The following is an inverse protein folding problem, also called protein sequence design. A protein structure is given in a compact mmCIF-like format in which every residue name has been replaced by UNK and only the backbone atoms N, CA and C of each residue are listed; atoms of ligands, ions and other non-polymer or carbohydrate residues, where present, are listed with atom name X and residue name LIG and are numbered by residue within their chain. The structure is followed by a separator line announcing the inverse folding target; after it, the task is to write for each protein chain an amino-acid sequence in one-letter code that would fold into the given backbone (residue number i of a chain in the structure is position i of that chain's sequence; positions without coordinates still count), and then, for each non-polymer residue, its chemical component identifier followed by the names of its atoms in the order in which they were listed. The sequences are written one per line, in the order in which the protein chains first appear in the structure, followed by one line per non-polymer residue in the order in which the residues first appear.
data_IF_970136851063
#
_entry.id   IF_970136851063
#
_cell.length_a   1.000
_cell.length_b   1.000
_cell.length_c   1.000
_cell.angle_alpha   90.00
_cell.angle_beta   90.00
_cell.angle_gamma   90.00
#
_symmetry.space_group_name_H-M   'P 1'
#
loop_
_entity.id
_entity.type
_entity.pdbx_description
1 polymer ?
#
# COMPACT_ATOMS: atom_id res chain seq x y z
N UNK A 1 1.59 19.43 -15.71
CA UNK A 1 1.18 18.20 -15.59
C UNK A 1 1.01 17.99 -17.29
N UNK A 2 1.69 16.60 -17.48
CA UNK A 2 1.90 16.21 -18.98
C UNK A 2 0.88 14.96 -19.24
N UNK A 3 -0.21 15.02 -20.10
CA UNK A 3 -1.21 14.45 -20.55
C UNK A 3 -0.49 13.54 -21.53
N UNK A 4 -0.47 12.22 -21.34
CA UNK A 4 0.24 11.30 -22.71
C UNK A 4 -1.08 10.71 -22.91
N UNK A 5 -1.29 10.89 -23.78
CA UNK A 5 -2.44 9.93 -24.42
C UNK A 5 -2.23 9.21 -25.35
N UNK A 6 -2.81 7.62 -25.15
CA UNK A 6 -2.34 6.74 -26.01
C UNK A 6 -3.60 5.86 -26.13
N UNK A 7 -4.33 5.65 -25.79
CA UNK A 7 -5.93 5.22 -26.32
C UNK A 7 -6.97 6.27 -26.02
N UNK A 8 -8.18 6.23 -26.39
CA UNK A 8 -9.36 6.92 -26.36
C UNK A 8 -9.52 6.45 -25.02
N UNK A 9 -9.95 5.63 -24.61
CA UNK A 9 -10.02 5.13 -22.93
C UNK A 9 -8.77 5.40 -22.24
N UNK A 10 -7.69 5.09 -22.06
CA UNK A 10 -7.13 5.86 -21.34
C UNK A 10 -6.10 7.28 -21.60
N UNK A 11 -6.26 7.87 -20.57
CA UNK A 11 -5.79 8.93 -19.83
C UNK A 11 -4.45 8.59 -18.82
N UNK A 12 -2.96 9.13 -18.87
CA UNK A 12 -2.32 9.22 -18.06
C UNK A 12 -1.78 10.31 -17.57
N UNK A 13 -1.80 10.36 -16.05
CA UNK A 13 -1.38 11.73 -15.12
C UNK A 13 0.17 11.67 -14.82
N UNK A 14 0.67 12.53 -14.42
CA UNK A 14 1.92 12.55 -13.72
C UNK A 14 2.04 13.60 -12.62
N UNK A 15 2.31 13.31 -11.47
CA UNK A 15 2.37 14.49 -10.77
C UNK A 15 4.11 14.66 -11.00
N UNK A 16 4.43 15.97 -11.20
CA UNK A 16 6.08 16.33 -10.89
C UNK A 16 5.91 16.53 -9.57
N UNK A 17 6.86 15.58 -8.76
CA UNK A 17 6.66 15.31 -6.51
C UNK A 17 8.53 16.40 -6.92
N UNK A 18 8.90 16.89 -7.72
CA UNK A 18 10.06 17.87 -7.62
C UNK A 18 10.53 18.88 -6.99
N UNK A 19 9.56 18.86 -5.84
CA UNK A 19 9.65 20.29 -4.76
C UNK A 19 9.73 19.51 -3.50
N UNK A 20 8.85 18.09 -3.07
CA UNK A 20 8.02 18.76 -1.94
C UNK A 20 8.50 17.12 -1.08
N UNK A 21 8.61 16.63 -1.76
CA UNK A 21 8.92 15.07 -1.10
C UNK A 21 10.67 14.65 -1.12
N UNK A 22 11.00 14.15 0.22
CA UNK A 22 12.27 13.50 0.24
C UNK A 22 12.60 12.66 -1.16
N UNK A 23 13.50 12.60 -1.78
CA UNK A 23 14.62 11.94 -2.26
C UNK A 23 14.74 10.14 -1.67
N UNK A 24 14.55 9.05 -2.60
CA UNK A 24 15.20 7.92 -1.99
C UNK A 24 16.58 7.80 -1.66
N UNK A 25 17.34 8.92 -2.09
CA UNK A 25 19.03 9.33 -1.44
C UNK A 25 18.42 10.01 -0.03
N UNK A 26 17.42 11.29 -0.18
CA UNK A 26 17.88 11.87 1.41
C UNK A 26 16.80 10.84 2.63
N UNK A 27 15.88 10.25 2.55
CA UNK A 27 15.58 9.75 2.99
C UNK A 27 16.13 8.19 3.86
N UNK A 28 17.10 7.94 2.58
CA UNK A 28 18.60 6.64 3.03
C UNK A 28 18.92 7.55 3.64
N UNK A 29 19.85 8.54 3.57
CA UNK A 29 20.64 9.65 4.49
C UNK A 29 20.45 9.61 5.65
N UNK A 30 18.77 10.19 6.03
CA UNK A 30 18.05 10.69 7.24
C UNK A 30 17.59 8.99 7.87
N UNK A 31 17.06 8.32 7.58
CA UNK A 31 16.80 6.97 8.21
C UNK A 31 18.30 6.23 8.55
N UNK A 32 18.85 6.07 7.78
CA UNK A 32 20.23 5.54 8.34
C UNK A 32 20.85 5.66 9.08
N UNK A 33 20.77 7.51 9.44
CA UNK A 33 21.53 8.04 10.24
C UNK A 33 20.86 8.60 12.11
N UNK A 34 19.76 7.92 11.39
CA UNK A 34 18.74 7.94 12.50
C UNK A 34 19.17 7.09 13.84
N UNK A 35 18.58 7.35 15.14
CA UNK A 35 18.46 6.59 16.26
C UNK A 35 17.31 6.71 17.07
N UNK A 36 16.54 5.59 16.79
CA UNK A 36 16.98 3.79 15.92
C UNK A 36 17.16 4.24 14.16
N UNK A 37 17.47 3.55 13.82
CA UNK A 37 17.79 3.77 12.35
C UNK A 37 16.72 3.02 11.44
N UNK A 38 15.90 3.47 10.72
CA UNK A 38 14.64 3.10 9.99
C UNK A 38 14.98 2.99 8.77
N UNK A 39 14.19 2.41 7.64
CA UNK A 39 13.93 2.47 5.98
C UNK A 39 12.61 2.60 5.51
N UNK A 40 12.41 3.74 4.49
CA UNK A 40 10.46 3.87 4.61
C UNK A 40 10.16 2.77 3.34
N UNK A 41 9.25 1.81 3.88
CA UNK A 41 8.62 0.72 3.01
C UNK A 41 8.05 0.51 1.83
N UNK A 42 7.74 2.37 1.07
CA UNK A 42 7.72 2.75 0.04
C UNK A 42 8.80 2.28 -1.15
N UNK A 43 9.85 2.08 -0.18
CA UNK A 43 11.29 2.02 -1.52
C UNK A 43 11.17 0.60 -1.52
N UNK A 44 10.37 -0.13 -0.94
CA UNK A 44 10.17 -2.16 -1.30
C UNK A 44 9.85 -2.21 -2.75
N UNK A 45 9.05 -1.14 -3.42
CA UNK A 45 8.46 -1.58 -4.80
C UNK A 45 9.10 -1.08 -5.50
N UNK A 46 10.39 -1.46 -5.86
CA UNK A 46 11.26 -1.45 -6.92
C UNK A 46 10.64 -2.80 -7.89
N UNK A 47 11.38 -3.00 -9.15
CA UNK A 47 10.64 -4.06 -9.86
C UNK A 47 10.84 -5.55 -9.07
N UNK A 48 11.71 -5.84 -8.64
CA UNK A 48 12.07 -7.04 -7.90
C UNK A 48 11.47 -7.08 -6.62
N UNK A 49 11.08 -5.79 -6.12
CA UNK A 49 10.43 -6.19 -4.44
C UNK A 49 9.13 -6.09 -4.88
N UNK A 50 8.58 -6.06 -6.34
CA UNK A 50 7.32 -5.89 -6.15
C UNK A 50 6.90 -7.14 -6.79
N UNK A 51 7.56 -7.61 -7.29
CA UNK A 51 7.28 -9.45 -7.82
C UNK A 51 7.55 -10.12 -6.36
N UNK A 52 8.64 -10.03 -5.73
CA UNK A 52 8.58 -10.48 -4.30
C UNK A 52 7.29 -10.43 -4.00
N UNK A 53 6.64 -9.24 -3.80
CA UNK A 53 5.33 -9.27 -3.08
C UNK A 53 4.33 -10.09 -3.94
N UNK A 54 4.47 -10.06 -5.13
CA UNK A 54 3.19 -10.43 -5.86
C UNK A 54 3.25 -12.34 -5.47
N UNK A 55 4.72 -12.89 -4.62
CA UNK A 55 5.05 -14.04 -4.41
C UNK A 55 4.61 -14.18 -2.92
N UNK A 56 4.61 -13.33 -1.76
CA UNK A 56 4.33 -13.28 -0.70
C UNK A 56 2.72 -13.57 -0.94
N UNK A 57 1.73 -12.65 -1.81
CA UNK A 57 0.48 -13.15 -2.07
C UNK A 57 0.17 -14.42 -1.68
N UNK A 58 0.96 -15.11 -2.52
CA UNK A 58 0.69 -16.56 -2.67
C UNK A 58 1.09 -17.57 -1.70
N UNK A 59 1.65 -17.34 -0.52
CA UNK A 59 2.04 -17.53 0.43
C UNK A 59 0.96 -18.18 1.35
N UNK A 60 1.55 -19.57 1.41
CA UNK A 60 0.06 -20.37 2.53
C UNK A 60 -0.10 -19.84 4.07
N UNK A 61 1.10 -19.03 4.27
CA UNK A 61 1.46 -18.53 5.76
C UNK A 61 0.85 -16.77 5.16
N UNK A 62 0.64 -16.20 4.58
CA UNK A 62 0.60 -14.37 4.30
C UNK A 62 -1.04 -14.54 4.05
N UNK A 63 -2.13 -14.61 5.10
CA UNK A 63 -3.40 -14.76 4.50
C UNK A 63 -4.05 -13.19 4.43
N UNK A 64 -3.66 -11.91 4.31
CA UNK A 64 -4.39 -10.68 4.46
C UNK A 64 -4.82 -10.60 3.04
N UNK A 65 -3.54 -11.41 2.06
CA UNK A 65 -4.19 -11.12 0.80
C UNK A 65 -5.66 -11.48 0.04
N UNK A 66 -5.62 -13.12 1.01
CA UNK A 66 -6.55 -14.11 0.02
C UNK A 66 -7.90 -13.94 1.11
N UNK A 67 -7.70 -13.30 2.20
CA UNK A 67 -8.72 -12.80 3.16
C UNK A 67 -9.66 -11.44 2.95
N UNK A 68 -9.05 -10.66 2.19
CA UNK A 68 -9.81 -10.02 1.62
C UNK A 68 -9.90 -10.13 0.31
N UNK A 69 -9.53 -10.61 -0.38
CA UNK A 69 -9.56 -11.58 -2.18
C UNK A 69 -11.32 -12.01 -1.91
N UNK A 70 -11.46 -12.64 -0.69
CA UNK A 70 -12.61 -13.62 0.05
C UNK A 70 -13.76 -12.81 -0.04
N UNK A 71 -13.63 -11.77 0.59
CA UNK A 71 -14.20 -10.76 0.47
C UNK A 71 -14.85 -10.14 -0.78
N UNK A 72 -14.42 -10.03 -1.68
CA UNK A 72 -14.60 -9.57 -2.63
C UNK A 72 -14.76 -10.74 -3.88
N UNK A 73 -14.72 -11.86 -3.89
CA UNK A 73 -15.51 -12.72 -4.06
C UNK A 73 -16.77 -12.92 -3.84
N UNK A 74 -17.11 -12.82 -2.83
CA UNK A 74 -18.62 -12.73 -1.81
C UNK A 74 -19.18 -11.64 -1.92
N UNK A 75 -19.14 -10.21 -2.07
CA UNK A 75 -19.91 -9.34 -1.56
C UNK A 75 -19.48 -8.35 -3.03
N UNK A 76 -18.72 -8.61 -4.16
CA UNK A 76 -18.60 -7.35 -5.41
C UNK A 76 -19.50 -6.57 -5.31
N UNK A 77 -21.02 -7.82 -6.04
CA UNK A 77 -22.28 -7.40 -6.15
C UNK A 77 -23.11 -6.14 -5.45
N UNK A 78 -22.87 -6.57 -3.86
CA UNK A 78 -23.46 -5.84 -3.22
C UNK A 78 -22.28 -4.48 -2.57
N UNK A 79 -20.71 -4.55 -2.55
CA UNK A 79 -20.29 -3.33 -2.98
C UNK A 79 -20.70 -2.73 -4.11
N UNK A 80 -20.52 -2.91 -5.01
CA UNK A 80 -21.01 -2.23 -6.00
C UNK A 80 -22.82 -1.55 -6.15
N UNK A 81 -23.25 -2.14 -5.58
CA UNK A 81 -24.54 -1.44 -5.21
C UNK A 81 -24.78 -0.56 -4.13
N UNK A 82 -23.85 -0.38 -3.10
CA UNK A 82 -23.56 0.48 -2.28
C UNK A 82 -22.92 2.10 -2.68
N UNK A 83 -21.58 1.41 -3.82
CA UNK A 83 -21.24 3.06 -4.25
C UNK A 83 -21.96 3.09 -4.99
N UNK A 84 -22.47 2.83 -6.55
CA UNK A 84 -23.51 2.77 -7.85
C UNK A 84 -22.03 2.85 -9.03
N UNK A 85 -22.42 4.02 -9.40
CA UNK A 85 -21.74 4.17 -10.85
C UNK A 85 -20.64 4.99 -10.13
N UNK A 86 -20.08 5.50 -9.56
CA UNK A 86 -19.16 6.17 -8.76
C UNK A 86 -17.77 5.90 -9.43
N UNK A 87 -16.94 6.68 -10.22
CA UNK A 87 -15.86 6.13 -10.35
C UNK A 87 -14.64 5.77 -9.41
N UNK A 88 -14.07 4.60 -9.56
CA UNK A 88 -12.97 4.14 -8.26
C UNK A 88 -11.72 4.30 -8.82
N UNK A 89 -11.55 5.09 -7.84
CA UNK A 89 -9.97 5.69 -7.48
C UNK A 89 -9.35 4.97 -6.31
N UNK A 90 -8.15 4.06 -6.93
CA UNK A 90 -7.56 2.98 -5.90
C UNK A 90 -6.07 3.53 -5.65
N UNK A 91 -5.85 3.63 -4.33
CA UNK A 91 -4.91 4.13 -3.84
C UNK A 91 -3.99 2.68 -3.59
N UNK A 92 -2.69 2.49 -3.99
CA UNK A 92 -1.56 1.41 -4.30
C UNK A 92 -2.04 0.33 -5.27
N UNK A 93 -3.04 0.70 -6.70
CA UNK A 93 -3.58 -0.32 -6.97
C UNK A 93 -2.55 -1.71 -7.44
N UNK A 94 -1.59 -1.65 -7.57
CA UNK A 94 -0.23 -2.21 -7.79
C UNK A 94 -0.95 -3.17 -9.28
N UNK A 95 -1.53 -4.59 -9.40
CA UNK A 95 -1.45 -5.37 -10.37
C UNK A 95 -3.08 -5.40 -10.89
N UNK A 96 -3.72 -4.96 -9.74
CA UNK A 96 -5.23 -4.69 -9.50
C UNK A 96 -6.01 -6.13 -9.44
N UNK A 97 -5.20 -7.12 -8.80
CA UNK A 97 -6.10 -8.36 -9.42
C UNK A 97 -7.41 -8.75 -8.08
N UNK A 98 -7.28 -8.01 -6.83
CA UNK A 98 -8.43 -8.24 -6.26
C UNK A 98 -9.57 -7.35 -6.88
N UNK A 99 -9.19 -5.82 -6.98
CA UNK A 99 -9.83 -4.76 -7.99
C UNK A 99 -10.87 -5.75 -8.84
N UNK A 100 -10.39 -6.65 -9.99
CA UNK A 100 -10.66 -7.06 -10.54
C UNK A 100 -12.61 -7.86 -10.52
N UNK A 101 -12.38 -8.11 -9.49
CA UNK A 101 -13.58 -8.57 -8.65
C UNK A 101 -14.84 -7.31 -8.60
N UNK A 102 -14.72 -6.29 -8.00
CA UNK A 102 -15.29 -5.36 -8.08
C UNK A 102 -15.71 -4.76 -9.42
N UNK A 103 -14.43 -4.54 -10.53
CA UNK A 103 -14.29 -4.52 -11.86
C UNK A 103 -15.60 -4.94 -12.66
N UNK A 104 -15.43 -6.46 -12.26
CA UNK A 104 -16.31 -6.93 -13.30
C UNK A 104 -18.01 -7.19 -12.44
N UNK A 105 -18.29 -6.35 -11.09
CA UNK A 105 -19.69 -6.08 -10.76
C UNK A 105 -19.72 -4.98 -11.66
N UNK A 106 -19.13 -3.77 -11.85
CA UNK A 106 -19.48 -2.88 -12.68
C UNK A 106 -19.56 -2.87 -14.17
N UNK A 107 -18.25 -3.83 -14.79
CA UNK A 107 -18.72 -4.30 -16.45
C UNK A 107 -20.51 -4.78 -16.72
N UNK A 108 -20.92 -5.64 -15.59
CA UNK A 108 -22.25 -6.17 -15.74
C UNK A 108 -23.14 -5.66 -15.46
N UNK A 109 -23.13 -4.21 -15.13
CA UNK A 109 -24.31 -3.14 -15.09
C UNK A 109 -24.48 -2.87 -16.86
N UNK A 110 -23.43 -3.19 -17.85
CA UNK A 110 -23.55 -2.73 -19.16
C UNK A 110 -23.15 -1.39 -19.27
N UNK A 111 -22.89 -0.23 -18.71
CA UNK A 111 -22.57 1.05 -18.86
C UNK A 111 -21.38 1.32 -18.56
N UNK A 112 -20.66 2.59 -19.28
CA UNK A 112 -19.24 3.29 -18.92
C UNK A 112 -18.98 3.24 -17.65
N UNK A 113 -17.84 3.05 -16.90
CA UNK A 113 -17.50 3.51 -15.54
C UNK A 113 -16.09 3.50 -15.83
N UNK A 114 -15.55 4.44 -14.77
CA UNK A 114 -14.11 4.98 -14.72
C UNK A 114 -13.24 4.29 -13.75
N UNK A 115 -12.27 3.91 -13.75
CA UNK A 115 -11.11 3.00 -12.72
C UNK A 115 -9.88 3.92 -12.63
N UNK A 116 -9.35 4.33 -12.00
CA UNK A 116 -8.49 5.29 -11.42
C UNK A 116 -7.50 4.55 -10.21
N UNK A 117 -6.91 3.80 -11.19
CA UNK A 117 -5.59 3.14 -10.56
C UNK A 117 -4.12 4.59 -10.13
N UNK A 118 -4.24 4.45 -8.71
CA UNK A 118 -2.69 5.05 -8.46
C UNK A 118 -1.89 4.59 -7.63
N UNK A 119 -0.74 4.82 -8.37
CA UNK A 119 0.94 3.91 -7.59
C UNK A 119 1.75 4.58 -8.04
N UNK A 120 3.06 4.43 -7.04
CA UNK A 120 4.33 5.05 -7.48
C UNK A 120 4.83 4.35 -8.45
N UNK A 121 4.79 3.00 -8.92
CA UNK A 121 5.27 2.42 -10.41
C UNK A 121 4.64 2.70 -11.78
N UNK A 122 5.21 3.70 -12.27
CA UNK A 122 4.85 3.62 -13.54
C UNK A 122 4.74 2.91 -14.29
N UNK A 123 5.87 1.51 -14.43
CA UNK A 123 5.72 0.44 -15.19
C UNK A 123 4.54 -0.44 -14.89
N UNK A 124 3.89 -0.77 -13.87
CA UNK A 124 2.94 -1.56 -13.27
C UNK A 124 1.99 -0.87 -13.27
N UNK A 125 1.59 0.63 -13.88
CA UNK A 125 0.07 1.29 -13.68
C UNK A 125 -0.27 0.92 -15.39
N UNK A 126 0.97 1.26 -16.34
CA UNK A 126 0.83 1.40 -17.80
C UNK A 126 0.37 -0.53 -17.93
N UNK A 127 1.00 -1.46 -17.71
CA UNK A 127 1.00 -3.37 -17.66
C UNK A 127 -0.57 -3.57 -17.15
N UNK A 128 -1.26 -3.12 -15.82
CA UNK A 128 -2.65 -3.38 -15.41
C UNK A 128 -3.41 -2.46 -16.05
N UNK A 129 -3.49 -1.01 -17.07
CA UNK A 129 -4.13 -0.36 -17.54
C UNK A 129 -4.10 -0.98 -18.75
N UNK A 130 -3.28 -1.62 -19.66
CA UNK A 130 -3.14 -2.21 -20.25
C UNK A 130 -4.17 -3.48 -20.54
N UNK A 131 -3.83 -4.69 -19.71
CA UNK A 131 -4.48 -5.68 -19.38
C UNK A 131 -6.55 -5.19 -19.13
N UNK A 132 -6.20 -4.65 -18.14
CA UNK A 132 -7.77 -3.79 -17.77
C UNK A 132 -8.40 -3.74 -19.09
N UNK A 133 -7.74 -2.78 -19.78
CA UNK A 133 -8.67 -2.58 -21.52
C UNK A 133 -9.08 -3.34 -22.22
N UNK A 134 -7.89 -4.32 -22.32
CA UNK A 134 -8.33 -5.81 -23.02
C UNK A 134 -9.57 -6.95 -21.92
N UNK A 135 -9.49 -6.50 -21.15
CA UNK A 135 -10.54 -7.02 -20.45
C UNK A 135 -11.84 -6.73 -20.16
N UNK A 136 -12.12 -5.46 -20.09
CA UNK A 136 -13.16 -4.50 -19.84
C UNK A 136 -13.76 -3.95 -21.05
N UNK A 137 -14.69 -4.00 -21.23
CA UNK A 137 -15.25 -3.45 -22.51
C UNK A 137 -16.08 -1.98 -22.46
N UNK A 138 -16.50 -1.93 -20.93
CA UNK A 138 -17.28 -0.76 -20.50
C UNK A 138 -16.13 0.45 -19.76
N UNK A 139 -14.87 -0.19 -19.17
CA UNK A 139 -14.39 0.95 -18.33
C UNK A 139 -13.43 2.09 -19.26
N UNK A 140 -12.88 3.03 -19.04
CA UNK A 140 -12.15 3.92 -19.10
C UNK A 140 -10.87 4.01 -17.84
N UNK A 141 -10.17 4.08 -17.91
CA UNK A 141 -9.03 4.25 -17.06
C UNK A 141 -8.23 5.90 -17.53
N UNK A 142 -8.16 6.37 -15.44
CA UNK A 142 -7.40 7.49 -15.97
C UNK A 142 -6.12 7.23 -14.61
N UNK A 143 -4.90 6.45 -15.05
CA UNK A 143 -3.77 5.99 -14.13
C UNK A 143 -2.99 7.60 -14.03
N UNK A 144 -3.39 7.56 -12.18
CA UNK A 144 -2.15 8.52 -11.81
C UNK A 144 -1.00 7.91 -11.31
N UNK A 145 0.29 8.34 -11.81
CA UNK A 145 1.34 8.14 -11.36
C UNK A 145 2.02 9.43 -10.42
N UNK A 146 1.65 8.63 -8.84
CA UNK A 146 2.10 9.29 -7.50
C UNK A 146 2.60 8.59 -6.76
N UNK A 147 3.46 9.46 -5.69
CA UNK A 147 3.87 8.65 -4.27
C UNK A 147 2.84 9.74 -3.37
N UNK A 148 1.29 8.62 -2.97
CA UNK A 148 0.26 9.10 -2.52
C UNK A 148 0.70 8.80 -0.20
N UNK A 149 2.10 8.38 -0.80
CA UNK A 149 2.19 8.04 1.15
C UNK A 149 2.18 9.48 1.91
N UNK A 150 1.22 9.47 2.69
CA UNK A 150 0.58 10.50 3.59
C UNK A 150 -0.15 11.62 2.58
N UNK A 151 -0.58 11.58 1.60
CA UNK A 151 -0.88 12.20 0.57
C UNK A 151 -2.37 11.68 -0.54
N UNK A 152 -3.40 11.23 0.10
CA UNK A 152 -4.87 11.57 -0.73
C UNK A 152 -5.08 12.33 -1.28
N UNK A 153 -4.70 13.68 -1.26
CA UNK A 153 -5.23 14.74 -1.75
C UNK A 153 -4.20 14.82 -3.32
N UNK A 154 -3.71 14.17 -3.55
CA UNK A 154 -2.87 13.92 -4.95
C UNK A 154 -4.11 13.60 -6.27
N UNK A 155 -5.20 12.89 -6.14
CA UNK A 155 -6.27 12.42 -6.70
C UNK A 155 -7.12 13.96 -7.05
N UNK A 156 -6.98 14.91 -6.17
CA UNK A 156 -7.91 15.63 -6.44
C UNK A 156 -7.36 16.65 -8.19
N UNK A 157 -6.02 15.90 -8.84
CA UNK A 157 -5.94 16.18 -10.37
C UNK A 157 -6.34 15.53 -11.09
N UNK A 158 -7.55 14.49 -10.53
CA UNK A 158 -8.15 13.48 -11.45
C UNK A 158 -9.93 14.40 -11.59
N UNK A 159 -10.23 14.59 -13.26
CA UNK A 159 -10.78 15.37 -13.71
C UNK A 159 -12.27 14.89 -13.17
N UNK A 160 -12.73 14.75 -11.81
CA UNK A 160 -13.55 13.73 -10.83
C UNK A 160 -14.31 14.85 -10.06
N UNK A 161 -15.84 14.80 -10.43
CA UNK A 161 -16.57 15.60 -9.43
C UNK A 161 -17.08 14.96 -8.24
N UNK A 162 -16.89 13.20 -8.11
CA UNK A 162 -17.45 12.89 -7.27
C UNK A 162 -16.71 10.91 -7.43
N UNK A 163 -16.85 10.43 -6.69
CA UNK A 163 -15.13 9.10 -6.53
C UNK A 163 -16.01 8.49 -5.68
N UNK A 164 -15.20 7.18 -5.54
CA UNK A 164 -15.46 6.03 -4.86
C UNK A 164 -13.83 6.13 -4.06
N UNK A 165 -13.47 6.40 -3.24
CA UNK A 165 -11.99 6.46 -2.89
C UNK A 165 -12.18 4.63 -2.16
N UNK A 166 -10.82 4.35 -2.98
CA UNK A 166 -10.13 3.19 -2.01
C UNK A 166 -8.75 2.99 -1.90
N UNK A 167 -8.49 1.97 -0.17
CA UNK A 167 -7.40 1.85 -0.34
C UNK A 167 -7.36 0.47 0.53
N UNK A 168 -6.96 -0.23 -0.38
CA UNK A 168 -6.87 -2.10 -0.11
C UNK A 168 -5.69 -2.56 0.62
N UNK A 169 -5.84 -3.83 1.12
CA UNK A 169 -4.76 -4.55 1.51
C UNK A 169 -3.84 -4.51 2.61
N UNK A 170 -4.85 -3.13 4.06
CA UNK A 170 -4.29 -3.03 4.97
C UNK A 170 -3.39 -2.47 4.79
N UNK A 171 -2.67 -1.37 4.08
CA UNK A 171 -1.82 -0.70 3.51
C UNK A 171 -2.15 0.76 4.55
N UNK A 172 -3.01 0.74 5.26
CA UNK A 172 -3.18 1.91 6.13
C UNK A 172 -2.23 1.35 7.11
N UNK A 173 -2.27 -0.04 7.66
CA UNK A 173 -1.04 -0.45 8.43
C UNK A 173 0.33 -0.03 8.72
N UNK A 174 0.74 0.32 7.75
CA UNK A 174 2.34 0.67 6.98
C UNK A 174 2.12 1.90 7.82
N UNK A 175 1.59 2.93 8.01
CA UNK A 175 1.56 4.35 8.84
C UNK A 175 1.62 4.08 10.31
N UNK A 176 1.96 5.06 10.93
CA UNK A 176 2.07 5.13 12.50
C UNK A 176 0.44 5.45 12.49
N UNK A 177 -0.18 5.46 14.30
CA UNK A 177 -1.52 5.88 14.31
C UNK A 177 -1.66 7.31 13.60
N UNK A 178 -0.58 8.17 14.37
CA UNK A 178 -0.38 9.43 14.08
C UNK A 178 -1.04 9.84 12.30
N UNK A 179 -0.11 9.28 11.87
CA UNK A 179 -0.23 9.40 9.92
C UNK A 179 -1.37 8.74 9.77
N UNK A 180 -1.66 7.48 9.90
CA UNK A 180 -3.09 6.95 9.91
C UNK A 180 -4.50 7.88 10.29
N UNK A 181 -4.38 8.25 10.96
CA UNK A 181 -5.39 9.20 11.50
C UNK A 181 -5.24 10.59 10.78
N UNK A 182 -3.96 11.36 10.18
CA UNK A 182 -3.80 12.55 9.26
C UNK A 182 -4.54 12.34 7.99
N UNK A 183 -3.96 10.78 7.39
CA UNK A 183 -4.39 10.46 5.95
C UNK A 183 -5.88 10.20 5.93
N UNK A 184 -6.41 9.72 6.91
CA UNK A 184 -7.97 9.69 7.22
C UNK A 184 -8.51 11.15 6.94
N UNK A 185 -7.98 12.07 7.56
CA UNK A 185 -8.47 13.35 8.20
C UNK A 185 -8.72 13.77 6.65
N UNK A 186 -7.32 13.93 6.00
CA UNK A 186 -7.04 14.65 4.86
C UNK A 186 -7.69 13.76 3.52
N UNK A 187 -7.86 12.20 3.61
CA UNK A 187 -8.77 11.61 2.41
C UNK A 187 -10.41 12.23 3.23
N UNK A 188 -10.70 12.33 4.15
CA UNK A 188 -12.00 13.17 4.37
C UNK A 188 -12.31 14.90 3.68
N UNK A 189 -11.38 15.17 3.84
CA UNK A 189 -11.40 16.92 3.45
C UNK A 189 -11.10 17.10 1.93
N UNK A 190 -11.49 16.16 0.78
CA UNK A 190 -11.37 16.01 -0.29
C UNK A 190 -12.42 15.39 -1.15
N UNK A 191 -13.18 14.52 -0.24
CA UNK A 191 -14.58 14.03 -0.11
C UNK A 191 -15.60 15.11 -0.44
N UNK A 192 -16.57 15.13 -1.03
CA UNK A 192 -17.63 15.22 -1.49
C UNK A 192 -19.04 14.35 -1.11
N UNK A 193 -20.30 14.99 -0.65
CA UNK A 193 -21.48 14.91 0.30
C UNK A 193 -21.67 13.00 -0.26
N UNK A 194 -21.37 13.04 -1.57
CA UNK A 194 -21.97 11.94 -2.23
C UNK A 194 -20.46 11.14 -2.26
N UNK A 195 -19.08 11.10 -2.24
CA UNK A 195 -18.28 10.40 -2.32
C UNK A 195 -18.41 9.55 -1.21
N UNK A 196 -17.96 8.22 -1.08
CA UNK A 196 -17.44 7.36 -0.04
C UNK A 196 -16.15 6.57 0.08
N UNK A 197 -15.40 6.34 0.75
CA UNK A 197 -14.20 5.84 0.91
C UNK A 197 -14.68 3.79 1.67
N UNK A 198 -13.78 3.16 0.47
CA UNK A 198 -13.87 1.79 0.85
C UNK A 198 -12.05 1.82 1.39
N UNK A 199 -11.77 1.06 2.53
CA UNK A 199 -10.67 0.51 3.32
C UNK A 199 -10.73 -0.71 3.83
N UNK A 200 -9.62 -1.34 3.13
CA UNK A 200 -9.38 -3.23 3.81
C UNK A 200 -8.46 -2.85 4.79
N UNK A 201 -9.07 -3.15 5.65
CA UNK A 201 -7.96 -3.03 7.27
C UNK A 201 -7.76 -5.02 7.52
N UNK A 202 -6.46 -5.42 8.58
CA UNK A 202 -6.20 -6.66 8.31
C UNK A 202 -6.48 -6.59 10.10
N UNK A 203 -7.46 -7.09 10.63
CA UNK A 203 -7.72 -7.50 12.05
C UNK A 203 -6.66 -8.15 12.85
N UNK A 204 -6.86 -7.84 14.26
CA UNK A 204 -6.20 -8.09 15.49
C UNK A 204 -6.37 -9.24 15.56
N UNK A 205 -5.43 -10.56 15.94
CA UNK A 205 -5.25 -12.20 16.08
C UNK A 205 -4.41 -12.42 16.65
N UNK A 206 -3.92 -13.37 17.03
CA UNK A 206 -3.19 -14.18 17.84
C UNK A 206 -1.46 -13.80 17.06
N UNK A 207 -0.73 -13.37 17.88
CA UNK A 207 0.99 -13.69 17.48
C UNK A 207 1.24 -15.22 16.35
N UNK A 208 0.67 -16.00 16.88
CA UNK A 208 0.91 -17.60 16.13
C UNK A 208 0.39 -17.33 14.71
N UNK A 209 -0.13 -16.38 14.22
CA UNK A 209 -0.81 -16.11 12.97
C UNK A 209 -0.08 -15.18 12.34
N UNK A 210 -0.01 -14.19 13.22
CA UNK A 210 0.12 -12.89 12.73
C UNK A 210 1.82 -13.03 12.22
N UNK A 211 2.84 -13.63 13.02
CA UNK A 211 4.16 -13.58 12.67
C UNK A 211 4.63 -14.70 11.61
N UNK A 212 4.42 -15.61 11.65
CA UNK A 212 4.73 -16.32 10.28
C UNK A 212 3.76 -15.94 8.92
N UNK A 213 3.02 -14.88 8.97
CA UNK A 213 2.46 -14.11 7.63
C UNK A 213 3.54 -12.99 7.13
N UNK A 214 4.57 -13.00 8.30
CA UNK A 214 5.60 -11.93 7.75
C UNK A 214 6.81 -12.46 8.13
N UNK A 215 6.82 -13.74 8.19
CA UNK A 215 8.24 -14.67 8.32
C UNK A 215 7.97 -15.98 7.90
N UNK A 216 7.88 -16.40 7.14
CA UNK A 216 7.70 -17.34 6.04
C UNK A 216 8.17 -18.48 5.70
N UNK A 217 8.18 -19.70 5.94
CA UNK A 217 9.11 -20.78 5.88
C UNK A 217 10.36 -20.77 4.58
N UNK A 218 9.24 -20.25 3.22
CA UNK A 218 10.01 -20.20 2.03
C UNK A 218 10.85 -19.18 2.10
N UNK A 219 10.92 -18.19 3.30
CA UNK A 219 12.05 -16.90 3.22
C UNK A 219 11.79 -16.07 1.97
N UNK A 220 10.67 -15.97 1.89
CA UNK A 220 10.24 -15.15 0.48
C UNK A 220 9.95 -13.94 0.63
N UNK A 221 9.27 -12.99 2.19
CA UNK A 221 9.45 -12.04 2.83
C UNK A 221 10.90 -12.04 3.57
N UNK A 222 11.51 -12.75 3.87
CA UNK A 222 12.81 -12.02 3.99
C UNK A 222 13.32 -11.26 3.01
N UNK A 223 13.57 -12.51 1.84
CA UNK A 223 13.96 -11.51 0.25
C UNK A 223 13.50 -10.30 0.28
N UNK A 224 12.58 -10.17 0.30
CA UNK A 224 11.01 -8.72 -0.15
C UNK A 224 12.00 -7.60 1.11
N UNK A 225 12.37 -7.90 2.21
CA UNK A 225 12.83 -6.67 3.77
C UNK A 225 14.32 -6.72 2.91
N UNK A 226 15.48 -7.74 2.64
CA UNK A 226 16.24 -7.36 2.32
C UNK A 226 16.62 -6.40 0.86
N UNK A 227 15.75 -7.01 0.09
CA UNK A 227 15.95 -5.99 -1.17
C UNK A 227 16.05 -4.31 -1.20
N UNK A 228 15.65 -4.21 -0.26
CA UNK A 228 15.68 -2.42 -0.38
C UNK A 228 17.69 -2.20 -0.07
N UNK A 229 18.23 -2.99 0.45
CA UNK A 229 19.74 -3.11 0.63
C UNK A 229 20.06 -3.68 -1.14
N UNK A 230 19.91 -4.40 -1.43
CA UNK A 230 20.10 -4.16 -2.97
C UNK A 230 19.37 -3.07 -3.73
N UNK A 231 18.72 -2.35 -3.28
CA UNK A 231 18.64 -1.44 -3.80
C UNK A 231 19.02 -0.04 -3.55
N UNK A 232 19.44 -0.33 -2.39
CA UNK A 232 20.81 1.29 -2.24
C UNK A 232 21.62 0.86 -2.62
N UNK A 233 22.24 -0.34 -2.83
CA UNK A 233 23.80 -0.74 -3.14
C UNK A 233 24.00 -0.17 -5.06
N UNK A 234 22.40 -0.80 -5.68
CA UNK A 234 21.88 -0.67 -7.11
C UNK A 234 21.74 1.19 -7.63
N UNK A 235 21.29 1.36 -6.80
CA UNK A 235 20.92 2.81 -7.28
C UNK A 235 21.73 4.18 -6.13
N UNK A 236 22.01 4.20 -5.09
CA UNK A 236 22.89 4.39 -3.99
C UNK A 236 24.95 4.51 -4.37
N UNK A 237 24.92 3.42 -4.71
CA UNK A 237 26.77 3.20 -4.80
C UNK A 237 26.67 2.84 -3.23
N UNK A 238 25.92 2.19 -2.56
CA UNK A 238 25.82 1.76 -1.16
C UNK A 238 26.44 0.10 -1.12
N UNK A 239 27.71 -0.28 -0.70
CA UNK A 239 28.20 -1.39 -0.12
C UNK A 239 28.33 -2.61 0.83
N UNK A 240 26.62 -2.72 0.49
CA UNK A 240 26.21 -3.81 1.95
C UNK A 240 26.51 -5.03 1.58
N UNK A 241 26.59 -5.79 2.41
CA UNK A 241 27.54 -7.26 2.01
C UNK A 241 25.57 -7.33 2.51
N UNK A 242 24.56 -8.01 1.98
CA UNK A 242 23.29 -8.11 2.36
C UNK A 242 23.06 -9.67 3.15
N UNK A 243 24.36 -10.50 2.77
CA UNK A 243 24.14 -11.78 3.57
C UNK A 243 24.59 -11.75 5.28
N UNK A 244 25.22 -10.40 5.34
CA UNK A 244 25.22 -9.93 6.70
C UNK A 244 24.47 -9.63 7.80
N UNK A 245 22.77 -9.17 7.04
CA UNK A 245 21.95 -9.02 7.47
C UNK A 245 20.43 -9.98 7.58
N UNK A 246 20.12 -9.90 9.14
CA UNK A 246 19.11 -10.92 9.42
C UNK A 246 17.71 -10.60 9.32
N UNK A 247 16.60 -10.78 8.25
CA UNK A 247 15.02 -10.31 8.51
C UNK A 247 14.62 -11.02 10.01
N UNK A 248 14.21 -10.19 10.61
CA UNK A 248 13.00 -10.16 11.88
C UNK A 248 12.04 -9.58 11.02
N UNK A 249 10.68 -10.61 12.03
CA UNK A 249 9.12 -10.10 12.13
C UNK A 249 9.01 -10.37 13.45
N UNK A 250 8.61 -9.00 14.57
CA UNK A 250 7.76 -9.51 15.76
C UNK A 250 6.59 -8.96 15.62
N UNK A 251 5.66 -9.14 16.51
CA UNK A 251 4.48 -8.77 17.16
C UNK A 251 5.00 -7.53 18.51
N UNK A 252 4.78 -6.69 17.73
CA UNK A 252 4.67 -5.62 18.96
C UNK A 252 3.34 -5.25 19.93
N UNK A 253 2.90 -5.91 21.13
CA UNK A 253 1.64 -6.76 21.71
C UNK A 253 1.30 -5.09 22.02
N UNK A 254 2.30 -4.24 22.56
CA UNK A 254 1.54 -3.14 23.10
C UNK A 254 1.18 -2.07 22.02
N UNK A 255 1.98 -2.11 20.75
CA UNK A 255 1.45 -1.32 20.11
C UNK A 255 -0.11 -1.58 19.12
N UNK A 256 0.10 -2.90 19.17
CA UNK A 256 -0.71 -3.92 18.01
C UNK A 256 -0.09 -3.99 16.47
N UNK A 257 0.78 -4.09 16.52
CA UNK A 257 1.41 -4.29 15.02
C UNK A 257 2.75 -5.21 14.58
N UNK A 258 2.60 -6.16 13.48
CA UNK A 258 3.68 -6.49 12.93
C UNK A 258 5.00 -5.60 12.92
N UNK A 259 6.34 -5.58 13.25
CA UNK A 259 7.29 -4.90 12.85
C UNK A 259 8.54 -6.10 12.11
N UNK A 260 8.41 -5.30 10.81
CA UNK A 260 9.65 -6.07 10.36
C UNK A 260 11.12 -4.80 10.50
N UNK A 261 12.50 -5.57 10.67
CA UNK A 261 13.50 -5.38 11.02
C UNK A 261 14.59 -5.46 10.48
N UNK A 262 15.57 -5.26 9.26
CA UNK A 262 17.13 -6.03 9.32
C UNK A 262 17.70 -5.56 10.27
N UNK A 263 18.90 -6.55 10.67
CA UNK A 263 19.61 -7.19 12.03
C UNK A 263 20.87 -7.71 11.34
N UNK A 264 21.60 -6.47 11.59
CA UNK A 264 23.55 -6.73 11.83
C UNK A 264 23.56 -7.62 12.06
N UNK A 265 24.39 -8.37 11.86
CA UNK A 265 25.23 -9.74 12.24
C UNK A 265 26.37 -9.34 13.06
N UNK A 266 27.15 -8.40 12.40
CA UNK A 266 28.33 -7.81 12.91
C UNK A 266 28.61 -6.65 13.48
N UNK A 267 29.37 -6.20 13.56
CA UNK A 267 29.71 -4.68 14.18
C UNK A 267 30.31 -4.16 12.19
N UNK A 268 29.74 -3.15 11.53
CA UNK A 268 30.45 -3.10 10.08
C UNK A 268 30.22 -1.62 9.68
N UNK A 269 30.81 -1.14 8.70
CA UNK A 269 30.46 -0.12 8.36
C UNK A 269 30.26 0.38 7.12
N UNK A 270 29.22 0.82 6.44
CA UNK A 270 28.62 0.66 5.00
C UNK A 270 28.92 2.04 4.47
N UNK A 271 29.73 2.19 3.50
CA UNK A 271 30.07 3.46 2.74
C UNK A 271 28.51 3.78 1.62
N UNK A 272 28.38 4.77 1.67
CA UNK A 272 27.54 4.80 0.26
C UNK A 272 27.46 5.87 -0.28
N UNK A 273 27.87 5.83 -1.48
CA UNK A 273 28.56 6.87 -2.71
C UNK A 273 28.07 7.86 -2.43
N UNK A 274 26.58 8.10 -3.09
CA UNK A 274 25.54 9.34 -3.61
C UNK A 274 25.36 9.88 -3.13
N UNK A 275 25.77 9.68 -1.54
CA UNK A 275 25.01 10.67 -0.24
C UNK A 275 26.24 10.80 0.99
N UNK A 276 27.93 10.69 -0.25
CA UNK A 276 28.99 10.91 1.34
C UNK A 276 29.02 10.30 2.53
N UNK A 277 28.26 9.12 2.94
CA UNK A 277 27.86 8.83 4.16
C UNK A 277 28.81 7.62 4.52
N UNK A 278 28.97 7.44 5.95
CA UNK A 278 29.83 5.78 5.80
C UNK A 278 28.71 5.60 7.30
N UNK A 279 27.62 4.45 7.02
CA UNK A 279 26.27 4.01 8.42
C UNK A 279 27.70 3.52 8.99
N UNK A 280 27.57 3.23 10.25
CA UNK A 280 28.03 2.14 11.25
C UNK A 280 27.06 1.20 12.24
N UNK A 281 27.30 0.06 12.05
CA UNK A 281 26.54 -0.77 12.73
C UNK A 281 27.07 -1.18 13.74
N UNK A 282 26.44 -1.73 14.91
CA UNK A 282 26.92 -2.64 16.03
C UNK A 282 26.70 -3.75 15.94
N UNK A 283 27.03 -4.96 16.39
CA UNK A 283 26.15 -6.55 16.04
C UNK A 283 25.06 -6.31 16.84
N UNK A 284 24.60 -6.97 16.52
CA UNK A 284 22.85 -7.03 17.02
C UNK A 284 21.73 -5.71 16.29
N UNK A 285 22.57 -4.73 16.09
CA UNK A 285 21.91 -3.67 15.48
C UNK A 285 20.76 -3.45 14.95
N UNK A 286 19.18 -2.97 14.79
CA UNK A 286 18.68 -3.19 13.84
C UNK A 286 18.45 -2.02 13.32
N UNK A 287 18.06 -2.07 11.63
CA UNK A 287 16.80 -1.23 10.92
C UNK A 287 15.31 -1.63 11.05
N UNK A 288 14.57 -0.70 11.20
CA UNK A 288 13.11 -0.83 11.08
C UNK A 288 12.72 -1.03 9.85
N UNK A 289 12.08 -1.65 9.07
CA UNK A 289 11.51 -0.97 8.03
C UNK A 289 10.08 -1.52 7.28
N UNK A 290 9.41 -1.66 8.13
CA UNK A 290 8.01 -1.57 8.05
C UNK A 290 7.27 -1.89 9.33
N UNK A 291 5.70 -0.65 9.60
CA UNK A 291 4.93 -1.57 10.73
C UNK A 291 4.26 -2.05 9.63
N UNK A 292 3.30 -3.13 10.35
CA UNK A 292 1.97 -3.60 9.80
C UNK A 292 1.20 -3.30 11.02
N UNK A 293 0.30 -2.23 11.49
CA UNK A 293 -0.64 -2.48 12.13
C UNK A 293 -2.37 -3.02 12.27
N UNK A 294 -2.38 -3.96 13.28
CA UNK A 294 -4.04 -4.70 13.32
C UNK A 294 -4.86 -4.13 14.11
N UNK A 295 -6.02 -3.29 13.60
CA UNK A 295 -7.01 -2.99 14.06
C UNK A 295 -7.75 -3.83 15.02
N UNK A 296 -8.56 -3.21 15.64
CA UNK A 296 -10.34 -3.93 16.06
C UNK A 296 -11.46 -3.15 15.04
N UNK A 297 -12.63 -3.95 15.43
CA UNK A 297 -13.46 -3.13 15.10
C UNK A 297 -14.30 -1.67 14.83
N UNK A 298 -13.75 -1.32 16.75
CA UNK A 298 -13.66 -0.36 17.32
C UNK A 298 -12.86 0.45 17.35
N UNK A 299 -11.38 0.16 16.91
CA UNK A 299 -10.41 1.15 16.19
C UNK A 299 -10.66 1.62 14.87
N UNK A 300 -11.09 1.07 14.07
CA UNK A 300 -11.20 1.18 12.78
C UNK A 300 -12.79 2.18 12.72
N UNK A 301 -13.96 2.16 13.55
CA UNK A 301 -15.18 2.88 14.10
C UNK A 301 -14.48 4.72 14.83
N UNK A 302 -13.95 4.45 15.55
CA UNK A 302 -12.79 5.77 15.86
C UNK A 302 -12.08 6.22 15.02
N UNK A 303 -11.10 5.53 14.26
CA UNK A 303 -10.39 6.02 13.12
C UNK A 303 -11.08 6.82 12.21
N UNK A 304 -12.76 6.04 11.90
CA UNK A 304 -13.34 7.08 11.16
C UNK A 304 -14.01 8.23 11.57
N UNK A 305 -14.51 8.37 12.97
CA UNK A 305 -15.00 9.75 13.63
C UNK A 305 -14.15 10.43 13.83
N UNK A 306 -12.92 10.51 14.39
CA UNK A 306 -11.83 11.38 14.66
C UNK A 306 -11.49 12.13 12.88
N UNK A 307 -11.67 11.40 12.06
CA UNK A 307 -11.62 12.35 10.57
C UNK A 307 -12.96 12.44 9.85
N UNK A 308 -14.35 12.63 11.25
CA UNK A 308 -15.37 12.91 10.14
C UNK A 308 -16.01 11.92 9.04
N UNK A 309 -15.36 10.56 9.30
CA UNK A 309 -16.44 9.68 8.35
C UNK A 309 -16.83 8.66 9.22
N UNK A 310 -18.59 8.56 8.58
CA UNK A 310 -19.01 8.01 9.16
C UNK A 310 -19.10 5.98 9.03
N UNK A 311 -18.53 4.92 9.56
CA UNK A 311 -18.57 4.08 9.17
C UNK A 311 -20.09 3.44 8.76
N UNK A 312 -20.48 3.12 7.42
CA UNK A 312 -21.33 3.07 7.21
C UNK A 312 -21.61 1.46 6.96
N UNK A 313 -20.99 0.73 6.38
CA UNK A 313 -21.51 -0.78 6.39
C UNK A 313 -20.06 -1.56 6.45
N UNK A 314 -20.04 -2.78 6.76
CA UNK A 314 -18.61 -3.66 7.15
C UNK A 314 -18.93 -4.77 6.19
N UNK A 315 -17.89 -5.27 5.52
CA UNK A 315 -18.07 -7.18 4.93
C UNK A 315 -16.45 -7.97 5.73
N UNK A 316 -16.62 -8.80 5.88
CA UNK A 316 -15.91 -9.47 6.40
C UNK A 316 -15.23 -11.12 5.85
N UNK A 317 -14.27 -11.43 5.62
CA UNK A 317 -13.82 -12.76 5.39
C UNK A 317 -14.55 -13.88 6.15
N UNK A 318 -15.04 -15.18 5.75
CA UNK A 318 -15.41 -15.94 6.13
C UNK A 318 -14.58 -16.63 7.49
N UNK A 319 -13.33 -15.59 7.61
CA UNK A 319 -12.94 -16.27 9.07
C UNK A 319 -12.60 -14.72 10.18
N UNK A 320 -13.32 -13.68 9.46
CA UNK A 320 -13.19 -12.27 10.10
C UNK A 320 -11.79 -12.47 10.61
N UNK A 321 -10.89 -12.63 10.08
CA UNK A 321 -9.29 -12.35 9.97
C UNK A 321 -9.02 -10.68 9.26
N UNK A 322 -10.33 -10.13 8.22
CA UNK A 322 -9.71 -8.87 7.78
C UNK A 322 -11.41 -8.65 7.40
N UNK A 323 -11.18 -7.12 7.47
CA UNK A 323 -13.05 -6.69 7.10
C UNK A 323 -12.36 -5.26 5.93
N UNK A 324 -13.94 -5.61 5.26
CA UNK A 324 -13.72 -3.92 4.18
C UNK A 324 -14.54 -3.08 4.76
N UNK A 325 -14.59 -1.85 4.99
CA UNK A 325 -15.28 -1.16 5.86
C UNK A 325 -15.64 0.26 4.58
N UNK A 326 -16.76 0.38 4.66
CA UNK A 326 -17.46 1.47 3.85
C UNK A 326 -17.74 2.78 4.55
N UNK A 327 -16.91 4.06 4.76
CA UNK A 327 -17.14 4.92 4.66
C UNK A 327 -17.74 6.34 4.02
N UNK A 328 -19.10 7.16 4.50
CA UNK A 328 -19.29 8.15 4.20
C UNK A 328 -18.83 9.29 5.02
N UNK A 329 -18.58 10.72 4.16
CA UNK A 329 -18.89 11.41 5.03
C UNK A 329 -19.56 12.06 6.01
N UNK A 330 -19.38 12.58 7.41
CA UNK A 330 -20.75 12.94 8.59
C UNK A 330 -21.16 14.66 7.49
#
# INVERSE_FOLDING_TARGET
MTQITTNERLRFYTIDEGVHQPTFAQDVATGLTSKPKWLSPKYFYDERGSQLYEQICNLPEYYPYRSERDIFVAYAAEIHAEIGSLPLVEFGSGNAAKTRYLLAAYERAERPFTYCPVDISPTMLRETADQLLGAYRHIDIHALHADFTGRPDVVQTLPLEKKALAFFGSSLGNFTREESREFLQRTAAIMGPEDVFLLGIDLQKSPEFLVPAYDDAQGVTAAFNVNILHRINRELGGQFDVRTFDHIALYNKEEGRIEMHLRSRSAQRVPILSIEQVVSFAAGETIHTENSYKYTVDDVRELGHHAKLMLHRTWFDSKHYFLLALFRPL
#
